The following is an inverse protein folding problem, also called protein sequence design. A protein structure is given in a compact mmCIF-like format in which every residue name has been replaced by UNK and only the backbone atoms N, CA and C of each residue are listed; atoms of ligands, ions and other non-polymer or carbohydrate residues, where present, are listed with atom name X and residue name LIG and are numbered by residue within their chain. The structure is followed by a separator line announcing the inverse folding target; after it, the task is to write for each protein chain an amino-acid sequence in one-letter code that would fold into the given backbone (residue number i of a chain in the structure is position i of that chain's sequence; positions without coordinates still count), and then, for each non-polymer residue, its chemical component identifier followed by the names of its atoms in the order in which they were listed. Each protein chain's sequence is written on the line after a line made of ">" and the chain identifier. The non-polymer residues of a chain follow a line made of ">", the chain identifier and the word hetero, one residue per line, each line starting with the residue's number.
data_IF_670545839245
#
_entry.id   IF_670545839245
#
_cell.length_a   1.000
_cell.length_b   1.000
_cell.length_c   1.000
_cell.angle_alpha   90.00
_cell.angle_beta   90.00
_cell.angle_gamma   90.00
#
_symmetry.space_group_name_H-M   'P 1'
#
loop_
_entity.id
_entity.type
_entity.pdbx_description
1 polymer ?
#
# COMPACT_ATOMS: atom_id res chain seq x y z
N UNK A 1 -20.68 -5.94 20.96
CA UNK A 1 -20.21 -4.17 21.25
C UNK A 1 -19.92 -4.26 19.68
N UNK A 2 -19.90 -2.51 19.02
CA UNK A 2 -19.27 -2.71 17.94
C UNK A 2 -17.92 -2.32 18.21
N UNK A 3 -16.79 -2.82 17.28
CA UNK A 3 -15.49 -2.60 16.70
C UNK A 3 -15.59 -0.89 16.90
N UNK A 4 -14.11 -0.44 17.93
CA UNK A 4 -13.73 1.37 17.88
C UNK A 4 -12.90 1.34 17.11
N UNK A 5 -12.90 2.49 16.30
CA UNK A 5 -11.99 2.95 14.98
C UNK A 5 -11.40 4.42 15.63
N UNK A 6 -10.24 3.53 15.82
CA UNK A 6 -8.99 5.08 16.23
C UNK A 6 -8.24 5.40 15.23
N UNK A 7 -8.49 7.03 15.01
CA UNK A 7 -7.73 7.71 13.52
C UNK A 7 -6.60 8.34 14.94
N UNK A 8 -5.35 8.13 14.18
CA UNK A 8 -3.68 8.66 14.94
C UNK A 8 -3.90 9.94 13.80
N UNK A 9 -2.63 10.75 14.93
CA UNK A 9 -2.52 11.86 13.85
C UNK A 9 -1.33 12.01 13.66
N UNK A 10 -0.09 10.67 13.71
CA UNK A 10 1.53 10.28 13.17
C UNK A 10 1.64 8.98 12.77
N UNK A 11 2.43 8.79 11.92
CA UNK A 11 2.79 7.32 11.55
C UNK A 11 3.31 6.65 12.65
N UNK A 12 3.92 7.36 14.19
CA UNK A 12 4.24 7.14 14.90
C UNK A 12 3.58 5.97 16.09
N UNK A 13 2.71 7.18 16.41
CA UNK A 13 1.38 6.24 16.78
C UNK A 13 0.78 5.34 16.36
N UNK A 14 0.40 5.53 15.03
CA UNK A 14 -0.15 4.60 14.11
C UNK A 14 0.96 3.43 14.12
N UNK A 15 1.85 3.62 13.99
CA UNK A 15 2.95 1.53 14.80
C UNK A 15 2.91 1.45 16.04
N UNK A 16 2.88 2.64 16.66
CA UNK A 16 2.92 2.13 18.21
C UNK A 16 2.26 0.92 18.70
N UNK A 17 0.45 1.19 18.03
CA UNK A 17 -0.63 0.58 17.90
C UNK A 17 -0.77 -0.58 17.31
N UNK A 18 -0.52 -0.26 16.13
CA UNK A 18 -0.74 -0.97 14.97
C UNK A 18 0.44 -2.16 14.74
N UNK A 19 1.18 -1.92 14.98
CA UNK A 19 2.82 -2.57 14.50
C UNK A 19 3.17 -4.21 15.18
N UNK A 20 2.17 -4.63 16.44
CA UNK A 20 2.17 -5.89 16.76
C UNK A 20 0.87 -6.60 15.88
N UNK A 21 0.33 -6.07 15.39
CA UNK A 21 -1.01 -6.78 14.49
C UNK A 21 -0.39 -7.10 13.29
N UNK A 22 0.26 -6.06 12.94
CA UNK A 22 0.81 -5.71 11.37
C UNK A 22 1.96 -6.80 10.92
N UNK A 23 2.63 -7.20 12.09
CA UNK A 23 3.99 -8.26 12.02
C UNK A 23 3.46 -9.52 11.74
N UNK A 24 2.47 -10.16 12.35
CA UNK A 24 1.71 -11.62 12.41
C UNK A 24 1.54 -11.65 11.05
N UNK A 25 1.40 -10.95 10.28
CA UNK A 25 1.33 -10.98 8.57
C UNK A 25 1.80 -10.02 7.87
N UNK A 26 3.10 -10.31 7.85
CA UNK A 26 4.19 -9.54 7.45
C UNK A 26 4.16 -8.73 6.04
N UNK A 27 4.09 -10.13 5.82
CA UNK A 27 4.12 -10.38 3.86
C UNK A 27 2.90 -9.45 3.54
N UNK A 28 1.68 -10.35 3.96
CA UNK A 28 0.18 -9.54 2.90
C UNK A 28 0.03 -7.88 3.95
N UNK A 29 0.79 -7.56 5.04
CA UNK A 29 0.89 -5.79 5.08
C UNK A 29 2.37 -5.29 4.99
N UNK A 30 2.93 -5.92 4.14
CA UNK A 30 4.05 -4.84 3.18
C UNK A 30 3.78 -3.78 2.75
N UNK A 31 3.02 -3.34 2.61
CA UNK A 31 2.68 -2.03 1.75
C UNK A 31 2.42 -0.60 2.82
N UNK A 32 1.75 -1.54 4.02
CA UNK A 32 1.44 -1.14 4.78
C UNK A 32 2.99 0.26 5.90
N UNK A 33 3.50 -1.06 5.76
CA UNK A 33 4.95 -0.92 6.30
C UNK A 33 5.72 -0.06 5.45
N UNK A 34 6.18 -0.38 4.39
CA UNK A 34 6.91 0.47 3.37
C UNK A 34 6.43 1.71 2.98
N UNK A 35 5.17 2.08 3.05
CA UNK A 35 4.73 3.55 3.30
C UNK A 35 4.64 4.01 4.36
N UNK A 36 4.39 3.32 5.26
CA UNK A 36 4.85 4.07 7.24
C UNK A 36 6.54 4.29 7.00
N UNK A 37 7.42 3.46 6.76
CA UNK A 37 8.82 3.71 6.41
C UNK A 37 9.16 5.17 5.30
N UNK A 38 8.20 5.44 4.44
CA UNK A 38 8.88 6.13 3.66
C UNK A 38 8.12 7.58 4.30
N UNK A 39 7.18 7.71 5.16
CA UNK A 39 6.69 8.87 5.92
C UNK A 39 8.00 8.84 6.64
N UNK A 40 8.40 7.71 7.43
CA UNK A 40 9.26 8.22 8.40
C UNK A 40 10.78 8.40 8.00
N UNK A 41 10.99 8.29 6.72
CA UNK A 41 12.54 8.63 6.01
C UNK A 41 12.42 10.15 5.35
N UNK A 42 11.29 10.37 4.71
CA UNK A 42 11.08 11.65 4.08
C UNK A 42 9.83 12.27 4.29
N UNK A 43 9.57 12.53 5.24
CA UNK A 43 8.03 12.94 5.36
C UNK A 43 7.98 14.73 4.92
N UNK A 44 8.90 15.32 4.23
CA UNK A 44 8.69 16.50 3.70
C UNK A 44 7.95 15.97 2.22
N UNK A 45 8.34 14.91 1.51
CA UNK A 45 7.26 14.63 -0.01
C UNK A 45 5.70 14.19 0.54
N UNK A 46 5.22 14.25 1.78
CA UNK A 46 4.10 14.20 2.76
C UNK A 46 3.22 15.36 2.87
N UNK A 47 4.26 16.64 2.73
CA UNK A 47 4.08 17.85 3.39
C UNK A 47 2.72 18.14 3.11
N UNK A 48 2.49 18.06 2.10
CA UNK A 48 1.25 19.04 0.82
C UNK A 48 -0.05 18.28 0.99
N UNK A 49 -0.12 16.96 1.43
CA UNK A 49 -1.37 15.90 1.62
C UNK A 49 -0.71 15.33 3.06
N UNK A 50 -1.37 15.55 3.84
CA UNK A 50 -1.12 14.97 5.22
C UNK A 50 -1.94 13.95 4.78
N UNK A 51 -0.70 12.54 5.66
CA UNK A 51 -0.89 11.41 5.83
C UNK A 51 -2.43 10.36 6.94
N UNK A 52 -3.31 9.81 6.62
CA UNK A 52 -3.97 9.62 7.39
C UNK A 52 -4.20 8.08 7.69
N UNK A 53 -4.39 7.69 8.87
CA UNK A 53 -3.94 6.71 9.31
C UNK A 53 -5.47 6.22 11.16
N UNK A 54 -5.69 4.84 10.65
CA UNK A 54 -6.56 4.46 11.37
C UNK A 54 -6.61 2.67 11.77
N UNK A 55 -6.60 2.26 13.28
CA UNK A 55 -6.76 1.21 13.73
C UNK A 55 -8.11 0.23 14.07
N UNK A 56 -8.64 -0.64 13.68
CA UNK A 56 -9.92 -1.22 14.33
C UNK A 56 -9.34 -1.83 15.72
N UNK A 57 -10.07 -2.11 16.45
CA UNK A 57 -9.97 -2.78 17.75
C UNK A 57 -11.12 -3.53 17.96
N UNK A 58 -11.25 -4.84 18.09
CA UNK A 58 -12.45 -5.80 18.34
C UNK A 58 -12.80 -5.21 20.34
N UNK A 59 -13.94 -5.70 20.17
CA UNK A 59 -14.69 -6.11 22.14
C UNK A 59 -13.72 -5.83 22.77
N UNK A 60 -12.69 -7.07 22.87
CA UNK A 60 -11.41 -6.98 23.84
C UNK A 60 -10.21 -6.06 23.46
N UNK A 61 -10.40 -5.24 22.74
CA UNK A 61 -9.79 -4.30 22.73
C UNK A 61 -8.24 -4.60 21.61
N UNK A 62 -8.23 -5.91 21.07
CA UNK A 62 -7.23 -6.84 20.23
C UNK A 62 -7.30 -5.51 19.10
N UNK A 63 -6.29 -5.02 18.19
CA UNK A 63 -6.26 -4.67 17.05
C UNK A 63 -6.79 -5.69 16.28
N UNK A 64 -7.70 -5.64 15.41
CA UNK A 64 -8.42 -6.36 14.40
C UNK A 64 -7.84 -6.01 12.90
N UNK A 65 -8.20 -4.57 12.41
CA UNK A 65 -7.40 -4.02 10.96
C UNK A 65 -6.81 -2.71 11.44
N UNK A 66 -6.11 -2.42 10.43
CA UNK A 66 -5.49 -1.19 10.35
C UNK A 66 -5.29 -0.89 9.16
N UNK A 67 -4.95 0.49 9.19
CA UNK A 67 -5.28 1.30 7.13
C UNK A 67 -4.71 2.78 7.41
N UNK A 68 -4.25 2.71 6.34
CA UNK A 68 -3.50 3.86 5.97
C UNK A 68 -3.62 4.49 4.51
N UNK A 69 -3.94 6.08 4.38
CA UNK A 69 -3.57 6.81 3.06
C UNK A 69 -2.50 7.80 3.17
N UNK A 70 -1.63 7.93 1.53
CA UNK A 70 -1.31 9.09 1.46
C UNK A 70 -1.81 9.61 0.02
N UNK A 71 -2.23 10.59 0.42
CA UNK A 71 -3.39 11.34 -0.62
C UNK A 71 -2.50 12.03 -1.50
N UNK A 72 -2.76 11.49 -3.00
CA UNK A 72 -4.00 11.37 -3.15
C UNK A 72 -4.53 9.96 -3.78
N UNK A 73 -3.49 8.96 -3.15
CA UNK A 73 -3.65 7.59 -3.25
C UNK A 73 -4.69 6.98 -2.95
N UNK A 74 -4.73 5.86 -3.11
CA UNK A 74 -5.80 4.84 -3.19
C UNK A 74 -5.93 4.32 -1.23
N UNK A 75 -7.00 4.25 -0.35
CA UNK A 75 -6.73 3.63 0.69
C UNK A 75 -6.27 2.35 0.92
N UNK A 76 -5.11 2.23 1.83
CA UNK A 76 -4.70 0.64 1.76
C UNK A 76 -5.30 0.11 3.51
N UNK A 77 -5.83 -1.16 3.17
CA UNK A 77 -6.19 -1.82 4.58
C UNK A 77 -5.34 -3.09 4.83
N UNK A 78 -4.97 -3.56 5.73
CA UNK A 78 -4.14 -4.81 6.21
C UNK A 78 -5.35 -5.79 5.65
N UNK A 79 -4.14 -7.00 6.27
CA UNK A 79 -5.41 -8.40 6.64
C UNK A 79 -5.93 -8.04 7.44
N UNK A 80 -7.09 -9.01 7.29
CA UNK A 80 -8.50 -8.48 8.70
C UNK A 80 -8.61 -9.68 8.45
N UNK A 81 -9.04 -10.99 8.90
CA UNK A 81 -10.16 -12.11 9.01
C UNK A 81 -11.77 -11.47 9.94
N UNK A 82 -11.02 -10.30 10.18
CA UNK A 82 -12.53 -9.70 10.98
C UNK A 82 -13.74 -8.51 10.06
N UNK A 83 -14.58 -9.01 9.30
CA UNK A 83 -15.41 -8.11 8.71
C UNK A 83 -16.37 -7.10 8.74
N UNK A 84 -16.66 -7.15 10.36
CA UNK A 84 -17.01 -6.03 10.89
C UNK A 84 -16.32 -5.16 11.31
N UNK A 85 -14.71 -5.30 11.29
CA UNK A 85 -13.49 -4.49 10.97
C UNK A 85 -13.83 -3.50 10.33
N UNK A 86 -14.08 -4.67 8.60
CA UNK A 86 -14.36 -3.36 7.51
C UNK A 86 -15.42 -2.62 7.25
N UNK A 87 -16.57 -3.23 8.11
CA UNK A 87 -18.39 -2.42 8.65
C UNK A 87 -17.69 -1.13 8.67
N UNK A 88 -16.80 -1.29 10.32
CA UNK A 88 -16.46 -0.42 11.03
C UNK A 88 -15.58 1.01 10.50
N UNK A 89 -14.44 0.53 9.68
CA UNK A 89 -14.05 1.33 8.76
C UNK A 89 -14.76 2.26 7.56
N UNK A 90 -15.88 1.63 7.04
CA UNK A 90 -16.82 2.21 6.10
C UNK A 90 -17.55 3.33 6.69
N UNK A 91 -17.58 2.95 8.00
CA UNK A 91 -19.14 3.70 8.78
C UNK A 91 -17.98 5.39 9.17
N UNK A 92 -16.61 4.95 9.40
CA UNK A 92 -16.21 6.02 9.59
C UNK A 92 -15.52 7.12 8.53
N UNK A 93 -14.99 6.44 7.41
CA UNK A 93 -14.24 6.93 6.07
C UNK A 93 -15.59 7.46 5.11
N UNK A 94 -17.15 7.04 5.43
CA UNK A 94 -18.16 7.16 4.21
C UNK A 94 -18.05 8.66 3.85
N UNK A 95 -17.79 10.18 4.96
CA UNK A 95 -17.55 11.23 4.56
C UNK A 95 -16.32 11.71 3.66
N UNK A 96 -15.32 11.12 3.66
CA UNK A 96 -14.08 11.26 3.04
C UNK A 96 -14.57 10.89 1.27
N UNK A 97 -13.69 12.13 0.65
CA UNK A 97 -13.62 11.52 -0.94
C UNK A 97 -12.46 10.66 -0.96
N UNK A 98 -12.78 9.12 -1.22
CA UNK A 98 -11.57 8.09 -1.44
C UNK A 98 -11.52 7.93 -3.17
N UNK A 99 -10.59 7.83 -3.34
CA UNK A 99 -10.24 7.73 -4.96
C UNK A 99 -10.47 5.88 -5.38
N UNK A 100 -10.33 5.26 -4.37
CA UNK A 100 -10.04 3.72 -4.03
C UNK A 100 -9.70 3.02 -2.83
N UNK A 101 -9.55 2.02 -2.63
CA UNK A 101 -9.29 1.50 -2.14
C UNK A 101 -8.26 -0.31 -2.27
N UNK A 102 -7.46 -0.29 -1.70
CA UNK A 102 -6.64 -1.43 -1.88
C UNK A 102 -6.22 -2.21 -0.61
N UNK A 103 -6.59 -3.74 -0.71
CA UNK A 103 -6.78 -4.66 0.00
C UNK A 103 -7.03 -6.36 -0.31
N UNK A 104 -6.90 -6.98 0.56
CA UNK A 104 -6.87 -8.78 0.62
C UNK A 104 -8.34 -8.33 -0.24
N UNK A 105 -8.43 -9.78 -1.30
CA UNK A 105 -9.96 -9.55 -1.96
C UNK A 105 -11.18 -9.64 -1.49
N UNK A 106 -10.98 -10.28 -0.55
CA UNK A 106 -12.74 -10.15 0.35
C UNK A 106 -12.99 -9.11 1.60
N UNK A 107 -11.80 -8.20 1.87
CA UNK A 107 -12.10 -7.35 2.69
C UNK A 107 -12.38 -6.36 1.34
N UNK A 108 -11.74 -5.62 0.36
CA UNK A 108 -12.26 -5.24 -0.46
C UNK A 108 -12.92 -5.03 -1.08
N UNK A 109 -13.80 -6.22 -1.23
CA UNK A 109 -15.08 -6.65 -1.98
C UNK A 109 -16.10 -6.48 -1.12
N UNK A 110 -16.20 -6.61 0.42
CA UNK A 110 -16.53 -6.16 1.57
C UNK A 110 -17.14 -5.17 1.78
N UNK A 111 -15.55 -4.20 1.53
CA UNK A 111 -15.77 -2.77 1.82
C UNK A 111 -16.42 -1.92 0.71
N UNK A 112 -16.14 -2.65 -0.95
CA UNK A 112 -16.82 -1.80 -2.06
C UNK A 112 -18.59 -2.19 -1.71
N UNK A 113 -19.11 -3.65 -1.75
CA UNK A 113 -20.24 -3.69 -1.05
C UNK A 113 -20.76 -2.56 -0.38
N UNK A 114 -19.97 -2.25 1.27
CA UNK A 114 -21.01 -1.25 2.02
C UNK A 114 -20.41 0.20 1.67
N UNK A 115 -19.47 0.39 0.79
CA UNK A 115 -19.79 1.97 0.66
C UNK A 115 -19.96 2.53 -0.63
N UNK A 116 -20.69 1.22 -1.44
CA UNK A 116 -22.00 1.51 -2.65
C UNK A 116 -23.25 1.76 -1.89
N UNK A 117 -23.59 1.03 -0.46
CA UNK A 117 -24.88 1.18 0.30
C UNK A 117 -24.95 2.35 0.87
N UNK A 118 -23.76 2.82 1.54
CA UNK A 118 -23.46 3.88 2.45
C UNK A 118 -23.44 5.08 1.70
N UNK A 119 -22.73 5.25 0.22
CA UNK A 119 -22.60 6.72 -0.72
C UNK A 119 -23.40 6.54 -1.74
N UNK A 120 -23.64 5.79 -2.23
CA UNK A 120 -24.49 5.32 -3.67
C UNK A 120 -23.41 5.38 -4.82
N UNK A 121 -22.22 5.40 -4.27
CA UNK A 121 -20.87 5.51 -5.07
C UNK A 121 -20.59 3.97 -5.80
N UNK A 122 -20.17 3.68 -7.01
CA UNK A 122 -19.87 2.05 -7.61
C UNK A 122 -18.73 2.31 -7.97
N UNK A 123 -18.05 0.96 -7.07
CA UNK A 123 -16.77 0.43 -7.20
C UNK A 123 -17.01 -0.54 -8.72
N UNK A 124 -15.52 -0.71 -8.85
CA UNK A 124 -15.20 -1.11 -10.26
C UNK A 124 -13.89 -1.94 -9.78
N UNK A 125 -13.20 -3.41 -9.87
CA UNK A 125 -11.71 -3.76 -9.83
C UNK A 125 -11.04 -3.15 -10.83
N UNK A 126 -9.94 -2.43 -10.22
CA UNK A 126 -9.00 -1.99 -11.28
C UNK A 126 -7.72 -3.03 -11.51
N UNK A 127 -7.52 -3.27 -10.96
CA UNK A 127 -6.22 -4.55 -11.05
C UNK A 127 -6.19 -5.21 -9.76
N UNK A 128 -5.83 -6.72 -10.21
CA UNK A 128 -5.95 -7.49 -9.04
C UNK A 128 -4.10 -7.96 -8.98
N UNK A 129 -3.84 -7.52 -7.82
CA UNK A 129 -2.24 -7.61 -7.71
C UNK A 129 -2.37 -8.97 -6.60
N UNK A 130 -1.06 -9.77 -6.50
CA UNK A 130 -0.54 -10.96 -5.37
C UNK A 130 0.50 -10.39 -5.08
N UNK A 131 0.52 -10.50 -3.76
CA UNK A 131 1.41 -10.80 -2.91
C UNK A 131 2.50 -12.02 -3.08
N UNK A 132 3.87 -11.82 -3.25
CA UNK A 132 4.90 -12.56 -2.97
C UNK A 132 5.68 -13.06 -2.17
N UNK A 133 5.66 -14.07 -1.53
CA UNK A 133 6.96 -14.02 -0.29
C UNK A 133 7.82 -14.70 -0.49
N UNK A 134 9.12 -14.46 -0.52
CA UNK A 134 10.53 -14.79 -0.68
C UNK A 134 10.37 -15.42 0.73
N UNK A 135 10.57 -17.04 0.21
CA UNK A 135 10.78 -17.69 0.96
C UNK A 135 12.53 -18.63 1.42
N UNK A 136 12.81 -18.43 0.19
CA UNK A 136 14.67 -19.03 0.15
C UNK A 136 15.09 -18.06 -0.90
N UNK A 137 16.55 -18.37 -1.13
CA UNK A 137 17.19 -17.58 -2.06
C UNK A 137 17.99 -18.75 -2.72
N UNK A 138 17.36 -19.42 -4.25
CA UNK A 138 18.30 -19.90 -5.06
C UNK A 138 19.18 -19.68 -5.55
N UNK A 139 20.80 -19.89 -5.81
CA UNK A 139 21.55 -19.25 -6.22
C UNK A 139 21.15 -19.97 -7.65
N UNK A 140 21.81 -19.34 -9.18
CA UNK A 140 21.91 -20.39 -10.09
C UNK A 140 22.88 -20.81 -10.20
N UNK A 141 23.05 -21.78 -10.74
CA UNK A 141 24.50 -22.97 -10.57
C UNK A 141 25.39 -21.89 -11.55
N UNK A 142 25.09 -20.69 -12.47
CA UNK A 142 26.07 -20.74 -13.01
C UNK A 142 26.10 -18.70 -12.59
N UNK A 143 26.34 -18.29 -12.28
CA UNK A 143 26.51 -17.14 -12.31
C UNK A 143 26.67 -16.28 -12.65
N UNK A 144 26.55 -14.88 -13.21
CA UNK A 144 26.81 -13.98 -14.75
C UNK A 144 28.14 -13.99 -13.93
N UNK A 145 29.02 -13.72 -15.42
CA UNK A 145 30.08 -13.09 -15.44
C UNK A 145 30.45 -11.45 -14.94
N UNK A 146 30.56 -11.09 -14.19
CA UNK A 146 30.72 -9.98 -13.58
C UNK A 146 30.64 -9.50 -11.89
N UNK A 147 30.77 -8.47 -11.58
CA UNK A 147 30.38 -8.29 -10.58
C UNK A 147 29.54 -6.96 -10.07
N UNK A 148 28.62 -6.58 -9.06
CA UNK A 148 28.27 -5.45 -8.99
C UNK A 148 28.51 -4.18 -8.46
N UNK A 149 28.40 -3.09 -9.40
CA UNK A 149 28.79 -2.27 -9.60
C UNK A 149 28.09 -1.21 -8.83
N UNK A 150 28.20 0.01 -8.38
CA UNK A 150 27.13 1.40 -8.27
C UNK A 150 27.41 2.25 -9.57
N UNK A 151 25.83 2.78 -9.90
CA UNK A 151 25.59 3.33 -11.24
C UNK A 151 26.29 4.70 -10.98
N UNK A 152 27.00 4.99 -12.73
CA UNK A 152 27.95 6.31 -12.60
C UNK A 152 27.04 6.85 -13.96
N UNK A 153 27.14 8.45 -13.49
CA UNK A 153 26.59 8.96 -14.61
C UNK A 153 26.49 8.79 -16.30
N UNK A 154 27.35 7.66 -16.68
CA UNK A 154 27.73 7.19 -18.05
C UNK A 154 26.62 6.43 -18.17
N UNK A 155 25.91 6.10 -16.84
CA UNK A 155 25.28 4.95 -16.92
C UNK A 155 23.66 5.65 -17.24
N UNK A 156 23.71 6.61 -17.51
CA UNK A 156 22.25 7.09 -17.55
C UNK A 156 21.08 6.93 -18.31
N UNK A 157 21.82 7.11 -19.48
CA UNK A 157 20.84 6.64 -20.60
C UNK A 157 21.00 4.92 -20.97
N UNK A 158 21.34 3.98 -20.44
CA UNK A 158 21.39 2.92 -20.38
C UNK A 158 19.90 2.64 -19.17
N UNK A 159 19.88 3.19 -18.25
CA UNK A 159 19.09 3.06 -17.25
C UNK A 159 17.31 3.46 -17.52
N UNK A 160 17.96 4.57 -18.42
CA UNK A 160 16.49 5.16 -19.00
C UNK A 160 15.49 4.31 -19.91
N UNK A 161 16.80 4.31 -20.84
CA UNK A 161 15.93 3.06 -21.98
C UNK A 161 15.44 1.59 -21.85
N UNK A 162 16.33 1.00 -20.30
CA UNK A 162 16.11 0.06 -19.56
C UNK A 162 14.48 0.25 -18.83
N UNK A 163 14.68 0.99 -17.93
CA UNK A 163 12.62 1.58 -17.24
C UNK A 163 12.32 1.42 -18.35
N UNK A 164 11.92 2.17 -19.61
CA UNK A 164 11.20 2.41 -20.55
C UNK A 164 10.79 0.96 -21.14
N UNK A 165 11.55 0.37 -21.69
CA UNK A 165 11.96 -0.87 -22.65
C UNK A 165 10.98 -2.19 -21.49
N UNK A 166 11.28 -2.35 -20.42
CA UNK A 166 10.90 -2.59 -19.14
C UNK A 166 9.18 -2.27 -19.10
N UNK A 167 9.00 -1.19 -18.80
CA UNK A 167 7.86 -0.91 -18.64
C UNK A 167 6.58 -1.76 -19.94
N UNK A 168 7.10 -0.90 -20.98
CA UNK A 168 6.49 -1.33 -22.78
C UNK A 168 6.59 -3.30 -22.07
N UNK A 169 7.34 -4.09 -21.92
CA UNK A 169 7.22 -5.55 -22.32
C UNK A 169 6.48 -5.90 -20.97
N UNK A 170 6.49 -5.63 -19.59
CA UNK A 170 6.26 -5.96 -18.87
C UNK A 170 4.39 -5.33 -18.13
N UNK A 171 4.61 -4.01 -18.84
CA UNK A 171 2.99 -3.76 -18.98
C UNK A 171 2.53 -2.79 -20.17
N UNK A 172 2.09 -3.78 -20.76
CA UNK A 172 1.80 -3.61 -22.32
C UNK A 172 0.45 -3.15 -22.77
N UNK A 173 -0.28 -3.08 -21.51
CA UNK A 173 -1.50 -2.26 -21.93
C UNK A 173 -1.67 -0.67 -20.62
N UNK A 174 -0.19 -0.55 -20.20
CA UNK A 174 -0.15 0.24 -19.16
C UNK A 174 0.15 1.79 -20.17
N UNK A 175 -0.14 3.34 -20.21
CA UNK A 175 0.48 4.60 -20.48
C UNK A 175 1.74 4.41 -20.41
N UNK A 176 2.70 4.72 -21.48
CA UNK A 176 3.87 5.02 -21.61
C UNK A 176 4.27 6.06 -19.94
N UNK A 177 5.37 5.49 -19.77
CA UNK A 177 5.88 6.37 -18.56
C UNK A 177 6.46 7.24 -19.12
N UNK A 178 6.61 8.55 -18.41
CA UNK A 178 7.61 9.51 -18.77
C UNK A 178 8.82 9.17 -18.79
N UNK A 179 9.66 10.31 -19.41
CA UNK A 179 10.99 9.95 -19.54
C UNK A 179 11.41 10.48 -18.19
N UNK A 180 12.50 8.94 -18.00
CA UNK A 180 12.67 8.98 -16.75
C UNK A 180 14.16 10.13 -16.38
N UNK A 181 14.64 10.29 -17.38
CA UNK A 181 15.63 11.73 -17.28
C UNK A 181 14.75 12.96 -16.94
N UNK A 182 13.87 13.21 -17.31
CA UNK A 182 13.34 14.71 -17.20
C UNK A 182 12.70 14.80 -15.78
N UNK A 183 12.63 13.24 -14.77
CA UNK A 183 11.86 13.57 -13.68
C UNK A 183 13.01 13.45 -12.30
N UNK A 184 14.09 13.20 -12.91
CA UNK A 184 15.40 12.87 -11.93
C UNK A 184 16.46 14.09 -11.84
N UNK A 185 15.82 15.26 -12.12
CA UNK A 185 17.03 16.39 -11.42
C UNK A 185 16.44 16.66 -9.92
#
# INVERSE_FOLDING_TARGET
>A
MPHSVQRHTSVHEFLAVAGAFLVEREAENNLLFGISSAILITPEVFAEDTPRFATVADDGGRIVAATLRTPPHNQVLSWTDDMDAVDALVDVLRDEQLPGLLGPTAAAARFASKWTDATGQNARVEVAERIFRLSSVIAPDQPASGTWRLAEPRDRDLIVRWAIDFSAEALPEAPPIPDPATTAD
#
